data_IF_615436695248
#
_entry.id   IF_615436695248
#
_cell.length_a   1.000
_cell.length_b   1.000
_cell.length_c   1.000
_cell.angle_alpha   90.00
_cell.angle_beta   90.00
_cell.angle_gamma   90.00
#
_symmetry.space_group_name_H-M   'P 1'
#
loop_
_entity.id
_entity.type
_entity.pdbx_description
1 polymer ?
#
# COMPACT_ATOMS: atom_id res chain seq x y z
N UNK A 1 -13.58 14.91 -14.10
CA UNK A 1 -13.22 13.27 -14.36
C UNK A 1 -14.40 12.50 -13.73
N UNK A 2 -15.15 11.88 -14.27
CA UNK A 2 -16.40 11.21 -13.69
C UNK A 2 -16.16 10.32 -13.03
N UNK A 3 -16.65 9.58 -12.20
CA UNK A 3 -16.04 8.84 -10.72
C UNK A 3 -15.95 7.56 -11.28
N UNK A 4 -15.02 6.83 -11.83
CA UNK A 4 -14.96 5.45 -12.51
C UNK A 4 -15.39 4.37 -11.24
N UNK A 5 -16.39 3.66 -11.40
CA UNK A 5 -16.35 2.28 -10.37
C UNK A 5 -15.56 1.34 -10.23
N UNK A 6 -14.52 0.59 -11.18
CA UNK A 6 -13.74 0.16 -11.05
C UNK A 6 -12.74 0.57 -10.41
N UNK A 7 -12.18 2.06 -10.23
CA UNK A 7 -11.44 2.46 -9.41
C UNK A 7 -11.50 2.83 -8.07
N UNK A 8 -12.87 2.62 -7.74
CA UNK A 8 -13.46 2.79 -6.37
C UNK A 8 -13.50 1.55 -6.11
N UNK A 9 -14.11 0.14 -6.89
CA UNK A 9 -13.52 -1.33 -6.62
C UNK A 9 -12.15 -1.44 -6.10
N UNK A 10 -11.17 -1.40 -7.34
CA UNK A 10 -9.93 -1.79 -6.85
C UNK A 10 -9.34 -1.05 -5.78
N UNK A 11 -9.63 0.36 -5.19
CA UNK A 11 -9.22 0.69 -3.82
C UNK A 11 -9.57 -0.15 -2.53
N UNK A 12 -10.54 -0.27 -2.59
CA UNK A 12 -11.52 -1.04 -1.34
C UNK A 12 -11.29 -2.71 -1.60
N UNK A 13 -11.63 -2.88 -2.69
CA UNK A 13 -10.92 -4.58 -2.98
C UNK A 13 -8.81 -4.59 -2.40
N UNK A 14 -8.52 -3.59 -2.43
CA UNK A 14 -7.15 -3.75 -2.19
C UNK A 14 -7.09 -3.43 -0.70
N UNK A 15 -7.63 -2.19 -0.13
CA UNK A 15 -7.14 -2.18 1.21
C UNK A 15 -8.02 -2.90 1.77
N UNK A 16 -9.23 -3.65 1.40
CA UNK A 16 -9.99 -4.99 2.25
C UNK A 16 -8.64 -6.31 2.48
N UNK A 17 -7.86 -6.35 1.25
CA UNK A 17 -6.78 -7.77 1.19
C UNK A 17 -5.47 -7.31 1.91
N UNK A 18 -5.37 -5.81 2.07
CA UNK A 18 -3.88 -5.05 2.96
C UNK A 18 -4.69 -5.64 4.50
N UNK A 19 -6.02 -5.31 4.68
CA UNK A 19 -6.68 -5.62 6.30
C UNK A 19 -5.97 -7.53 6.42
N UNK A 20 -6.84 -7.95 5.41
CA UNK A 20 -6.91 -9.58 5.69
C UNK A 20 -5.15 -10.30 5.52
N UNK A 21 -4.64 -9.27 4.95
CA UNK A 21 -2.69 -9.84 5.01
C UNK A 21 -2.44 -9.33 6.18
N UNK A 22 -2.49 -8.04 7.12
CA UNK A 22 -1.87 -7.67 7.98
C UNK A 22 -2.31 -8.39 9.51
N UNK A 23 -3.95 -8.84 9.06
CA UNK A 23 -4.59 -9.72 10.20
C UNK A 23 -4.10 -11.09 9.94
N UNK A 24 -3.26 -11.79 9.49
CA UNK A 24 -3.20 -13.00 8.46
C UNK A 24 -1.23 -13.47 9.41
N UNK A 25 -0.85 -12.20 9.28
CA UNK A 25 0.76 -11.68 9.42
C UNK A 25 1.04 -12.36 10.43
N UNK A 26 0.46 -12.85 11.91
CA UNK A 26 1.12 -13.27 12.82
C UNK A 26 1.23 -14.81 12.28
N UNK A 27 0.36 -15.62 11.92
CA UNK A 27 0.83 -16.79 11.26
C UNK A 27 1.52 -17.06 10.04
N UNK A 28 2.01 -15.94 9.30
CA UNK A 28 3.25 -16.37 7.93
C UNK A 28 3.98 -17.63 8.40
N UNK A 29 4.70 -17.80 9.76
CA UNK A 29 5.61 -19.10 9.73
C UNK A 29 5.14 -19.86 10.69
N UNK A 30 3.90 -20.24 11.15
CA UNK A 30 2.94 -21.48 11.53
C UNK A 30 2.17 -22.34 10.68
N UNK A 31 1.81 -21.63 9.26
CA UNK A 31 1.22 -22.66 8.64
C UNK A 31 1.57 -21.92 7.29
N UNK A 32 2.25 -22.91 6.14
CA UNK A 32 2.75 -23.06 5.06
C UNK A 32 1.17 -21.85 3.87
N UNK A 33 0.22 -22.53 3.99
CA UNK A 33 -1.16 -22.20 3.43
C UNK A 33 -1.60 -20.43 3.70
N UNK A 34 -1.30 -20.01 5.25
CA UNK A 34 -1.64 -19.09 5.35
C UNK A 34 -0.53 -17.95 4.71
N UNK A 35 0.84 -18.81 5.06
CA UNK A 35 1.65 -17.51 4.80
C UNK A 35 2.12 -17.23 3.22
N UNK A 36 1.84 -18.60 2.63
CA UNK A 36 1.72 -18.37 1.13
C UNK A 36 0.36 -17.16 0.21
N UNK A 37 -0.85 -17.55 1.01
CA UNK A 37 -1.82 -16.61 0.62
C UNK A 37 -1.49 -14.47 1.19
N UNK A 38 -0.35 -14.89 2.42
CA UNK A 38 -0.18 -13.68 2.85
C UNK A 38 0.99 -12.79 1.71
N UNK A 39 1.53 -13.59 1.44
CA UNK A 39 2.55 -13.59 0.98
C UNK A 39 2.02 -13.02 -1.16
N UNK A 40 0.96 -13.89 -1.33
CA UNK A 40 0.55 -13.38 -2.58
C UNK A 40 0.15 -12.31 -2.34
N UNK A 41 -0.81 -11.56 -1.04
CA UNK A 41 -1.72 -10.96 -1.43
C UNK A 41 -0.57 -9.52 -1.14
N UNK A 42 0.33 -9.80 -0.27
CA UNK A 42 1.49 -8.27 -0.63
C UNK A 42 2.14 -8.09 -1.86
N UNK A 43 2.61 -8.97 -2.61
CA UNK A 43 2.87 -8.83 -3.85
C UNK A 43 2.04 -8.27 -4.87
N UNK A 44 1.12 -8.05 -4.64
CA UNK A 44 -0.01 -7.31 -5.88
C UNK A 44 -0.87 -6.41 -4.86
N UNK A 45 -0.67 -6.75 -3.81
CA UNK A 45 -2.20 -5.37 -3.06
C UNK A 45 -1.78 -3.93 -2.97
N UNK A 46 -0.26 -3.87 -2.10
CA UNK A 46 0.12 -2.77 -2.20
C UNK A 46 1.21 -1.91 -3.68
N UNK A 47 1.22 -3.21 -4.63
CA UNK A 47 1.59 -2.56 -5.97
C UNK A 47 0.24 -1.70 -6.57
N UNK A 48 -0.90 -2.63 -6.73
CA UNK A 48 -1.53 -2.13 -6.87
C UNK A 48 -2.41 -0.59 -6.49
N UNK A 49 -2.36 -0.18 -5.29
CA UNK A 49 -3.02 0.85 -4.64
C UNK A 49 -1.85 1.97 -4.77
N UNK A 50 -0.49 1.64 -4.80
CA UNK A 50 0.28 2.89 -5.43
C UNK A 50 0.04 3.25 -6.70
N UNK A 51 0.10 2.20 -7.60
CA UNK A 51 -0.05 2.48 -8.88
C UNK A 51 -1.25 3.46 -9.31
N UNK A 52 -2.43 3.14 -8.41
CA UNK A 52 -3.97 4.20 -8.45
C UNK A 52 -3.47 5.50 -8.32
N UNK A 53 -2.65 5.36 -6.74
CA UNK A 53 -2.17 6.82 -6.56
C UNK A 53 -1.59 7.30 -7.58
N UNK A 54 -0.42 7.09 -8.22
CA UNK A 54 0.46 7.65 -9.46
C UNK A 54 -0.69 8.17 -10.58
N UNK A 55 -1.57 6.94 -10.62
CA UNK A 55 -2.11 7.43 -12.08
C UNK A 55 -3.39 8.83 -11.24
N UNK A 56 -3.79 8.69 -10.24
CA UNK A 56 -4.73 9.86 -9.84
C UNK A 56 -3.50 11.34 -9.58
N UNK A 57 -2.49 11.28 -9.26
CA UNK A 57 -1.01 11.85 -9.42
C UNK A 57 -0.81 12.48 -10.88
N UNK A 58 -1.39 12.38 -11.52
CA UNK A 58 -1.01 12.56 -13.11
C UNK A 58 -1.22 14.41 -13.10
N UNK A 59 -0.62 15.28 -13.99
CA UNK A 59 -0.76 16.50 -13.87
C UNK A 59 -2.48 16.49 -14.69
N UNK A 60 -2.93 17.86 -14.27
CA UNK A 60 -4.07 18.30 -14.85
C UNK A 60 -4.22 19.54 -15.62
N UNK A 61 -4.44 20.04 -16.77
CA UNK A 61 -4.85 21.34 -17.37
C UNK A 61 -5.22 22.25 -16.25
N UNK A 62 -4.26 23.29 -15.85
CA UNK A 62 -5.12 24.57 -15.18
C UNK A 62 -4.72 23.90 -13.68
N UNK A 63 -4.13 23.23 -13.40
CA UNK A 63 -3.87 22.87 -11.81
C UNK A 63 -2.37 23.06 -11.61
N UNK A 64 -1.68 23.21 -10.47
CA UNK A 64 -0.34 22.75 -9.73
C UNK A 64 -0.02 21.62 -9.96
N UNK A 65 0.90 21.08 -10.63
CA UNK A 65 1.86 19.54 -10.46
C UNK A 65 1.81 19.32 -8.96
N UNK A 66 1.85 20.21 -7.94
CA UNK A 66 2.28 20.21 -6.43
C UNK A 66 1.37 21.30 -5.65
N UNK A 67 0.40 20.68 -5.33
CA UNK A 67 -0.19 21.60 -4.38
C UNK A 67 0.15 21.42 -3.15
N UNK A 68 0.91 22.19 -2.29
CA UNK A 68 1.59 21.96 -1.15
C UNK A 68 0.48 22.23 -0.20
N UNK A 69 -0.57 23.14 0.02
CA UNK A 69 -1.65 23.00 0.74
C UNK A 69 -2.35 22.19 1.16
N UNK A 70 -3.08 21.10 -0.17
CA UNK A 70 -3.20 19.68 -0.09
C UNK A 70 -2.48 18.73 0.38
N UNK A 71 -0.88 18.44 -0.11
CA UNK A 71 -0.46 17.98 0.46
C UNK A 71 0.11 17.78 1.67
N UNK A 72 0.17 18.91 2.38
CA UNK A 72 0.35 19.24 3.88
C UNK A 72 -1.27 18.48 4.67
N UNK A 73 -2.36 18.97 4.02
CA UNK A 73 -3.80 18.39 4.72
C UNK A 73 -4.27 17.05 4.50
N UNK A 74 -3.54 16.69 3.25
CA UNK A 74 -3.93 14.79 3.54
C UNK A 74 -3.07 14.30 3.29
N UNK A 75 -1.94 14.52 3.67
CA UNK A 75 -0.46 13.18 3.70
C UNK A 75 -0.06 14.10 5.29
N UNK A 76 0.67 15.14 5.32
CA UNK A 76 1.38 15.54 5.96
C UNK A 76 0.76 15.51 7.75
N UNK A 77 -0.36 15.80 7.70
CA UNK A 77 -0.97 16.04 9.16
C UNK A 77 -1.71 14.67 9.60
N UNK A 78 -2.40 14.25 8.46
CA UNK A 78 -2.59 12.48 8.86
C UNK A 78 -1.28 11.59 9.27
N UNK A 79 -0.14 11.77 8.60
CA UNK A 79 1.15 11.06 9.24
C UNK A 79 1.10 11.59 10.34
N UNK A 80 1.74 12.68 10.60
CA UNK A 80 1.95 13.33 12.20
C UNK A 80 0.82 12.63 13.16
N UNK A 81 -0.70 12.99 12.81
CA UNK A 81 -1.39 12.19 14.17
C UNK A 81 -1.08 10.60 14.26
N UNK A 82 -1.34 10.36 12.88
CA UNK A 82 -0.90 8.41 13.11
C UNK A 82 0.44 8.07 13.37
N UNK A 83 1.44 8.80 13.37
CA UNK A 83 2.46 8.28 13.91
C UNK A 83 2.27 8.29 15.31
N UNK A 84 2.64 9.67 15.68
CA UNK A 84 2.17 9.73 17.40
C UNK A 84 1.49 9.06 17.92
N UNK A 85 -0.26 8.75 17.19
CA UNK A 85 -0.94 7.48 17.95
C UNK A 85 -0.23 6.26 17.82
N UNK A 86 0.46 5.69 17.15
CA UNK A 86 1.06 4.37 16.56
C UNK A 86 2.00 4.00 17.35
N UNK A 87 2.88 5.74 17.88
CA UNK A 87 3.88 5.26 18.76
C UNK A 87 3.54 5.11 20.33
N UNK A 88 2.65 5.58 20.36
CA UNK A 88 1.69 6.02 21.80
C UNK A 88 1.41 4.27 21.83
N UNK A 89 0.75 3.55 21.11
CA UNK A 89 -0.30 2.57 21.04
C UNK A 89 1.01 1.22 21.50
N UNK A 90 1.72 1.84 20.68
CA UNK A 90 2.97 0.95 20.85
C UNK A 90 3.57 1.07 22.24
N UNK A 91 4.26 1.93 22.48
CA UNK A 91 4.52 2.41 24.03
C UNK A 91 3.65 1.86 25.21
N UNK A 92 2.64 1.69 25.46
CA UNK A 92 1.63 1.31 25.93
C UNK A 92 1.63 -0.52 25.35
N UNK A 93 1.71 -1.02 24.74
CA UNK A 93 1.44 -2.59 24.73
C UNK A 93 2.87 -3.07 24.55
N UNK A 94 3.86 -2.50 24.36
CA UNK A 94 5.52 -2.63 25.10
C UNK A 94 6.14 -2.51 26.17
N UNK A 95 4.87 -1.57 26.79
CA UNK A 95 5.33 -1.21 28.32
C UNK A 95 6.98 -0.06 28.40
N UNK A 96 6.76 0.70 27.35
CA UNK A 96 8.29 1.05 26.81
C UNK A 96 8.29 2.36 26.44
N UNK A 97 8.45 3.46 27.23
CA UNK A 97 8.46 4.71 26.74
C UNK A 97 9.76 4.98 26.35
N UNK A 98 9.86 6.15 25.32
CA UNK A 98 10.40 6.49 24.35
C UNK A 98 10.35 7.71 23.38
N UNK A 99 11.42 8.24 22.73
CA UNK A 99 11.03 9.22 22.02
C UNK A 99 10.39 8.91 21.03
N UNK A 100 9.28 9.69 20.49
CA UNK A 100 8.87 9.89 18.95
C UNK A 100 9.47 9.96 17.94
N UNK A 101 10.27 9.29 17.02
CA UNK A 101 10.79 9.48 16.11
C UNK A 101 9.98 9.75 14.48
N UNK A 102 9.75 11.51 14.56
CA UNK A 102 9.09 11.39 13.00
C UNK A 102 9.31 11.30 11.88
N UNK A 103 10.25 10.98 11.59
CA UNK A 103 10.93 10.41 10.22
C UNK A 103 11.33 8.66 10.17
N UNK A 104 10.98 8.33 11.54
CA UNK A 104 11.26 7.01 10.74
C UNK A 104 9.82 6.25 11.15
N UNK A 105 8.97 6.05 10.33
CA UNK A 105 7.35 6.19 9.92
C UNK A 105 6.90 4.50 11.22
N UNK A 106 6.51 4.38 11.99
CA UNK A 106 5.68 3.02 12.63
C UNK A 106 5.36 2.19 11.97
N UNK A 107 5.07 1.64 11.16
CA UNK A 107 3.93 0.59 10.90
C UNK A 107 3.38 0.53 9.54
N UNK A 108 2.02 1.27 9.53
CA UNK A 108 1.46 1.97 8.47
C UNK A 108 1.97 3.16 7.93
N UNK A 109 2.01 3.85 8.85
CA UNK A 109 2.37 5.30 8.30
C UNK A 109 3.31 5.43 7.21
N UNK A 110 4.26 4.33 6.81
CA UNK A 110 5.61 4.46 5.99
C UNK A 110 4.91 5.19 4.38
N UNK A 111 3.75 4.47 4.29
CA UNK A 111 2.96 4.83 3.17
C UNK A 111 2.29 6.08 2.77
N UNK A 112 2.22 6.91 4.18
CA UNK A 112 1.79 8.57 3.48
C UNK A 112 3.05 9.39 3.57
N UNK A 113 3.97 8.47 3.87
CA UNK A 113 5.29 9.49 3.78
C UNK A 113 6.12 9.07 2.80
N UNK A 114 5.90 7.91 2.37
CA UNK A 114 6.40 7.67 0.78
C UNK A 114 5.72 8.08 -0.23
N UNK A 115 4.18 8.21 0.01
CA UNK A 115 3.19 8.90 -0.99
C UNK A 115 3.74 10.49 -0.84
N UNK A 116 3.94 10.79 -0.07
CA UNK A 116 4.17 12.74 0.07
C UNK A 116 5.47 12.83 -0.72
N UNK A 117 6.82 12.18 -0.18
CA UNK A 117 7.63 12.25 -1.35
C UNK A 117 7.60 11.95 -2.94
N UNK A 118 6.73 10.87 -3.07
CA UNK A 118 6.98 10.76 -4.72
C UNK A 118 5.83 11.73 -5.05
N UNK A 119 4.93 12.00 -4.51
CA UNK A 119 4.01 13.50 -4.88
C UNK A 119 4.72 14.79 -5.09
N UNK A 120 5.60 15.02 -3.96
CA UNK A 120 6.64 16.16 -4.34
C UNK A 120 7.48 16.13 -5.42
N UNK A 121 7.29 14.99 -5.75
CA UNK A 121 8.73 13.86 -6.61
C UNK A 121 8.04 14.27 -8.49
N UNK A 122 6.79 14.28 -8.43
CA UNK A 122 5.79 14.17 -9.89
C UNK A 122 6.36 15.22 -11.13
N UNK A 123 6.73 16.48 -10.45
CA UNK A 123 7.74 17.72 -11.47
C UNK A 123 8.71 16.81 -12.41
N UNK A 124 9.27 16.22 -11.37
CA UNK A 124 10.79 15.47 -11.62
C UNK A 124 10.57 14.34 -12.94
N UNK A 125 9.49 13.58 -12.26
CA UNK A 125 9.00 12.32 -13.49
C UNK A 125 8.51 12.58 -14.58
N UNK A 126 7.42 13.91 -14.42
CA UNK A 126 6.96 14.53 -16.15
C UNK A 126 8.07 15.42 -17.11
N UNK A 127 9.05 15.56 -16.27
CA UNK A 127 10.52 16.53 -17.66
C UNK A 127 11.14 15.35 -17.46
N UNK A 128 10.80 13.93 -17.54
CA UNK A 128 11.74 12.64 -17.76
C UNK A 128 10.95 12.40 -19.03
N UNK A 129 11.88 12.17 -19.95
CA UNK A 129 11.26 11.27 -21.61
C UNK A 129 10.66 9.80 -21.25
N UNK A 130 11.74 9.19 -20.28
CA UNK A 130 11.71 7.61 -19.74
C UNK A 130 11.77 7.73 -18.32
N UNK A 131 10.49 7.95 -17.62
CA UNK A 131 10.73 8.13 -16.31
C UNK A 131 10.61 6.73 -16.00
N UNK A 132 9.38 5.89 -16.40
CA UNK A 132 9.51 4.48 -15.95
C UNK A 132 10.52 3.12 -15.56
N UNK A 133 11.93 3.34 -16.72
CA UNK A 133 12.75 2.89 -16.77
C UNK A 133 13.82 3.76 -16.21
N UNK A 134 13.85 4.74 -15.69
CA UNK A 134 14.93 5.68 -14.66
C UNK A 134 14.09 5.18 -13.29
N UNK A 135 13.14 4.94 -13.11
CA UNK A 135 12.64 4.80 -11.46
C UNK A 135 12.86 3.18 -11.46
N UNK A 136 12.86 2.40 -12.29
CA UNK A 136 13.26 1.02 -12.21
C UNK A 136 14.53 1.07 -11.74
N UNK A 137 15.36 1.60 -12.65
CA UNK A 137 17.14 1.97 -12.44
C UNK A 137 17.33 2.17 -10.91
N UNK A 138 17.26 3.03 -10.16
CA UNK A 138 17.06 3.45 -9.01
C UNK A 138 16.70 2.87 -7.86
N UNK A 139 15.67 2.20 -8.16
CA UNK A 139 14.79 0.65 -7.15
C UNK A 139 16.08 -0.46 -7.05
N UNK A 140 16.58 -1.33 -8.32
CA UNK A 140 16.99 -1.89 -8.48
C UNK A 140 18.86 -1.21 -7.59
N UNK A 141 19.36 -0.24 -8.31
CA UNK A 141 20.63 0.16 -8.24
C UNK A 141 20.52 0.50 -6.12
N UNK A 142 18.60 0.55 -5.62
CA UNK A 142 19.12 1.22 -4.10
C UNK A 142 19.62 -0.12 -3.15
N UNK A 143 19.27 -1.83 -4.12
CA UNK A 143 19.59 -2.84 -3.50
C UNK A 143 21.71 -3.07 -3.62
N UNK A 144 21.90 -2.40 -3.87
CA UNK A 144 23.63 -2.78 -3.38
C UNK A 144 23.95 -1.23 -2.85
N UNK A 145 23.18 -0.47 -1.82
CA UNK A 145 23.29 0.14 -0.43
C UNK A 145 23.66 -0.66 0.34
N UNK A 146 24.67 -0.39 1.49
CA UNK A 146 24.67 -1.48 2.17
C UNK A 146 23.63 -1.48 3.23
N UNK A 147 23.15 -0.66 3.94
CA UNK A 147 22.11 -0.98 4.41
C UNK A 147 20.82 0.45 3.98
N UNK A 148 19.42 0.21 4.06
CA UNK A 148 18.27 0.82 4.19
C UNK A 148 18.28 1.57 5.88
N UNK A 149 18.66 2.89 4.98
CA UNK A 149 18.40 3.75 6.99
C UNK A 149 16.79 3.82 7.22
N UNK A 150 16.35 3.59 8.49
CA UNK A 150 15.30 3.64 9.04
C UNK A 150 14.27 4.73 9.02
N UNK A 151 14.73 6.23 8.74
CA UNK A 151 14.29 7.43 7.90
C UNK A 151 13.56 7.09 7.04
N UNK A 152 12.35 8.23 6.55
CA UNK A 152 11.51 8.17 5.05
C UNK A 152 11.43 6.45 4.87
N UNK A 153 11.52 5.80 5.63
CA UNK A 153 11.48 4.15 5.15
C UNK A 153 11.71 4.19 3.71
N UNK A 154 12.93 4.74 3.37
CA UNK A 154 13.93 5.10 2.19
C UNK A 154 13.81 3.54 1.27
N UNK A 155 13.61 2.07 2.03
CA UNK A 155 13.62 1.08 1.35
C UNK A 155 12.81 1.11 0.33
N UNK A 156 11.30 0.82 1.45
CA UNK A 156 9.72 1.50 0.65
C UNK A 156 9.76 1.99 0.00
N UNK A 157 10.20 3.46 -0.07
CA UNK A 157 9.91 4.39 -0.45
C UNK A 157 11.08 4.22 -2.31
N UNK A 158 12.34 4.06 -2.29
CA UNK A 158 12.59 3.77 -3.35
C UNK A 158 12.07 2.12 -4.44
N UNK A 159 11.75 1.31 -3.53
CA UNK A 159 11.83 -0.28 -4.43
C UNK A 159 9.80 -0.16 -4.76
N UNK A 160 9.38 0.79 -3.70
CA UNK A 160 7.71 1.03 -4.78
C UNK A 160 8.09 2.11 -5.93
N UNK A 161 8.63 2.85 -5.82
CA UNK A 161 8.87 3.79 -6.69
C UNK A 161 8.61 3.13 -8.22
N UNK A 162 9.09 2.27 -8.58
CA UNK A 162 8.02 2.21 -10.09
C UNK A 162 6.78 2.30 -10.23
N UNK A 163 6.24 1.65 -9.04
CA UNK A 163 4.81 1.36 -9.13
C UNK A 163 4.32 3.11 -9.55
N UNK A 164 4.70 3.64 -8.20
CA UNK A 164 4.12 5.11 -8.15
C UNK A 164 4.07 5.40 -9.83
N UNK A 165 5.44 5.33 -10.20
CA UNK A 165 5.73 5.88 -11.69
C UNK A 165 5.31 5.57 -12.78
N UNK A 166 4.63 4.11 -12.60
CA UNK A 166 3.91 3.46 -13.40
C UNK A 166 2.53 3.76 -13.60
N UNK A 167 1.80 4.23 -12.29
CA UNK A 167 0.62 4.88 -12.13
C UNK A 167 0.95 6.17 -12.88
N UNK A 168 1.74 7.24 -12.94
CA UNK A 168 1.80 8.22 -13.44
C UNK A 168 2.14 7.96 -15.37
N UNK A 169 2.40 7.17 -15.80
CA UNK A 169 2.47 7.08 -17.32
C UNK A 169 1.47 6.19 -17.65
N UNK A 170 0.53 5.52 -17.37
CA UNK A 170 -0.95 4.86 -17.49
C UNK A 170 -1.58 5.86 -18.41
N UNK A 171 -2.52 5.27 -19.22
CA UNK A 171 -3.22 6.08 -19.79
C UNK A 171 -4.76 5.06 -19.67
N UNK A 172 -5.79 5.75 -19.90
CA UNK A 172 -6.84 4.79 -20.00
C UNK A 172 -6.97 3.54 -21.00
N UNK A 173 -6.51 3.55 -21.92
CA UNK A 173 -6.36 2.61 -22.74
C UNK A 173 -5.77 1.11 -22.46
N UNK A 174 -4.93 1.16 -20.89
CA UNK A 174 -4.37 0.21 -20.44
C UNK A 174 -5.26 -0.93 -19.99
N UNK A 175 -6.10 0.34 -18.97
CA UNK A 175 -7.31 -0.50 -18.10
C UNK A 175 -8.62 -0.86 -18.86
N UNK A 176 -8.59 0.00 -20.40
CA UNK A 176 -9.31 -1.33 -21.43
C UNK A 176 -8.85 -2.12 -21.81
N UNK A 177 -7.45 -2.00 -22.31
CA UNK A 177 -7.16 -3.32 -22.49
C UNK A 177 -7.23 -4.74 -21.57
N UNK A 178 -6.89 -4.09 -20.24
CA UNK A 178 -7.38 -5.54 -19.19
C UNK A 178 -8.84 -5.48 -18.78
N UNK A 179 -9.50 -4.91 -19.56
CA UNK A 179 -11.24 -5.26 -20.11
C UNK A 179 -11.85 -6.18 -20.88
N UNK A 180 -10.29 -6.22 -21.64
CA UNK A 180 -10.74 -7.26 -22.83
C UNK A 180 -11.12 -8.49 -22.51
N UNK A 181 -12.22 -9.68 -23.37
CA UNK A 181 -12.57 -10.80 -22.81
C UNK A 181 -11.22 -11.70 -22.02
N UNK A 182 -10.55 -11.57 -23.53
CA UNK A 182 -9.60 -12.74 -23.38
C UNK A 182 -8.67 -12.76 -21.98
N UNK A 183 -8.58 -11.28 -21.82
CA UNK A 183 -7.49 -10.84 -20.71
C UNK A 183 -7.95 -11.31 -19.23
N UNK A 184 -9.27 -10.97 -19.21
CA UNK A 184 -9.95 -10.97 -17.96
C UNK A 184 -10.69 -12.96 -18.00
N UNK A 185 -10.56 -13.64 -19.14
CA UNK A 185 -10.46 -15.02 -18.81
C UNK A 185 -9.24 -15.51 -18.71
N UNK A 186 -7.93 -14.98 -18.55
CA UNK A 186 -6.50 -15.50 -18.39
C UNK A 186 -6.26 -14.84 -16.80
N UNK A 187 -7.12 -13.44 -16.37
CA UNK A 187 -6.11 -13.08 -15.08
C UNK A 187 -6.82 -14.22 -14.42
N UNK A 188 -7.59 -15.07 -13.89
CA UNK A 188 -7.76 -16.14 -12.52
C UNK A 188 -6.04 -16.72 -13.12
N UNK A 189 -5.94 -17.46 -14.34
CA UNK A 189 -4.61 -17.93 -13.97
C UNK A 189 -3.25 -17.27 -13.95
N UNK A 190 -3.28 -15.80 -13.45
CA UNK A 190 -2.12 -15.39 -13.47
C UNK A 190 -1.96 -15.37 -11.93
N UNK A 191 -3.01 -14.84 -11.44
CA UNK A 191 -3.42 -15.25 -9.57
C UNK A 191 -3.15 -16.32 -8.71
N UNK A 192 -3.20 -17.67 -9.83
CA UNK A 192 -3.34 -18.59 -9.62
C UNK A 192 -1.57 -19.28 -9.56
N UNK A 193 -0.85 -18.87 -11.05
CA UNK A 193 0.28 -18.77 -11.27
C UNK A 193 1.03 -17.93 -10.38
N UNK A 194 0.74 -17.42 -9.58
CA UNK A 194 1.41 -16.14 -8.47
C UNK A 194 1.47 -16.73 -7.36
N UNK A 195 0.28 -17.12 -7.27
CA UNK A 195 0.27 -18.42 -5.52
C UNK A 195 1.05 -19.54 -5.61
N UNK A 196 0.71 -20.07 -7.09
CA UNK A 196 2.14 -21.48 -6.92
C UNK A 196 2.98 -20.98 -6.90
N UNK A 197 4.23 -19.86 -7.35
CA UNK A 197 5.82 -19.38 -7.48
C UNK A 197 5.64 -18.82 -6.25
N UNK A 198 4.67 -18.38 -5.75
CA UNK A 198 5.31 -17.90 -3.84
C UNK A 198 5.31 -18.87 -3.39
N UNK A 199 4.38 -19.79 -3.46
CA UNK A 199 4.12 -21.17 -2.32
C UNK A 199 5.59 -22.14 -2.90
N UNK A 200 6.03 -22.13 -3.95
CA UNK A 200 7.00 -22.93 -4.31
C UNK A 200 8.54 -22.22 -3.95
N UNK A 201 8.13 -20.83 -3.51
CA UNK A 201 9.51 -19.92 -3.25
C UNK A 201 9.11 -19.68 -1.43
N UNK A 202 8.13 -19.84 -0.85
CA UNK A 202 7.99 -19.41 0.55
C UNK A 202 8.42 -19.78 1.77
N UNK A 203 9.32 -20.57 1.73
CA UNK A 203 10.65 -21.21 2.57
C UNK A 203 11.76 -19.79 2.38
N UNK A 204 12.06 -19.18 1.27
CA UNK A 204 13.32 -17.79 0.87
C UNK A 204 12.35 -16.61 1.23
N UNK A 205 10.84 -16.93 1.10
CA UNK A 205 10.37 -15.36 0.92
C UNK A 205 9.71 -14.80 2.55
N UNK A 206 10.25 -15.79 3.51
CA UNK A 206 9.64 -15.48 4.89
C UNK A 206 10.17 -14.20 5.46
N UNK A 207 11.32 -13.63 5.01
CA UNK A 207 12.13 -12.68 5.45
C UNK A 207 11.48 -11.58 4.52
N UNK A 208 10.68 -10.67 5.18
CA UNK A 208 9.62 -9.08 4.90
C UNK A 208 10.40 -8.16 3.81
N UNK A 209 11.92 -8.19 3.98
CA UNK A 209 12.35 -7.62 3.49
C UNK A 209 12.72 -7.76 1.91
N UNK A 210 11.90 -8.86 1.17
CA UNK A 210 11.64 -9.40 -0.09
C UNK A 210 10.70 -8.67 -0.40
N UNK A 211 9.59 -8.90 0.37
CA UNK A 211 7.86 -8.36 -0.44
C UNK A 211 7.75 -6.85 0.18
N UNK A 212 7.90 -6.46 1.22
CA UNK A 212 8.26 -5.18 1.75
C UNK A 212 8.93 -4.21 1.32
N UNK A 213 10.17 -4.49 0.57
CA UNK A 213 11.84 -3.90 -0.32
C UNK A 213 12.11 -3.37 0.88
N UNK A 214 11.93 -3.83 1.94
CA UNK A 214 13.01 -3.52 3.09
C UNK A 214 14.55 -4.28 3.35
N UNK A 215 14.43 -5.12 2.54
CA UNK A 215 16.20 -5.41 2.76
C UNK A 215 16.88 -4.97 1.39
N UNK A 216 18.15 -4.72 1.63
CA UNK A 216 19.27 -4.71 0.57
C UNK A 216 19.89 -6.10 0.08
N UNK A 217 20.52 -6.45 -0.28
CA UNK A 217 21.55 -7.11 -0.67
C UNK A 217 22.13 -7.34 0.13
N UNK A 218 23.04 -6.74 1.03
CA UNK A 218 23.75 -6.93 2.12
C UNK A 218 22.88 -7.26 3.42
N UNK A 219 22.06 -6.50 3.76
CA UNK A 219 20.75 -6.88 4.98
C UNK A 219 20.07 -7.72 4.59
N UNK A 220 20.46 -8.42 3.68
CA UNK A 220 19.28 -9.79 3.21
C UNK A 220 20.44 -11.37 3.06
N UNK A 221 22.08 -11.17 3.39
CA UNK A 221 22.35 -12.31 3.40
C UNK A 221 22.93 -12.72 2.70
N UNK A 222 23.13 -12.24 0.97
CA UNK A 222 22.68 -12.87 -0.11
C UNK A 222 23.82 -11.47 -1.13
N UNK A 223 24.32 -12.11 -2.04
CA UNK A 223 25.11 -11.73 -3.54
C UNK A 223 24.25 -10.06 -4.34
N UNK A 224 24.37 -9.22 -4.48
CA UNK A 224 23.92 -8.32 -5.45
C UNK A 224 22.88 -9.06 -6.42
N UNK A 225 24.29 -9.83 -7.03
CA UNK A 225 23.44 -10.79 -8.98
C UNK A 225 21.88 -11.48 -8.53
N UNK A 226 22.18 -12.18 -6.97
CA UNK A 226 20.87 -12.74 -6.47
C UNK A 226 19.88 -11.93 -5.89
N UNK A 227 20.23 -10.76 -5.14
CA UNK A 227 19.59 -10.07 -5.43
C UNK A 227 18.44 -9.19 -5.82
N UNK A 228 19.05 -8.98 -7.33
CA UNK A 228 18.92 -8.12 -8.46
C UNK A 228 18.18 -9.29 -9.27
N UNK A 229 18.43 -10.83 -9.35
CA UNK A 229 17.81 -11.71 -10.16
C UNK A 229 16.21 -11.81 -9.43
N UNK A 230 16.07 -11.77 -7.91
CA UNK A 230 15.10 -12.17 -7.01
C UNK A 230 14.12 -11.12 -7.21
N UNK A 231 14.77 -9.72 -6.82
CA UNK A 231 13.65 -8.26 -7.47
C UNK A 231 13.08 -8.01 -8.45
N UNK A 232 14.22 -8.55 -9.82
CA UNK A 232 13.41 -8.62 -11.00
C UNK A 232 12.34 -9.85 -11.02
N UNK A 233 12.44 -10.82 -10.80
CA UNK A 233 11.77 -11.84 -10.90
C UNK A 233 10.04 -11.43 -9.88
N UNK A 234 10.49 -11.44 -8.79
CA UNK A 234 9.37 -10.79 -7.95
C UNK A 234 8.78 -9.42 -8.51
N UNK A 235 9.48 -8.03 -9.02
CA UNK A 235 8.90 -7.35 -9.99
C UNK A 235 7.60 -7.66 -10.85
N UNK A 236 7.96 -9.00 -11.68
CA UNK A 236 7.41 -9.40 -13.00
C UNK A 236 6.42 -9.83 -12.80
N UNK A 237 6.61 -11.06 -11.38
CA UNK A 237 5.37 -11.58 -10.47
C UNK A 237 4.14 -10.31 -10.05
N UNK A 238 4.67 -9.53 -9.53
CA UNK A 238 3.77 -8.32 -8.84
C UNK A 238 3.20 -7.72 -10.31
N UNK A 239 3.55 -7.27 -11.21
CA UNK A 239 3.11 -7.35 -11.97
C UNK A 239 1.80 -7.83 -12.89
N UNK A 240 2.33 -9.02 -12.79
CA UNK A 240 1.25 -9.91 -13.70
C UNK A 240 0.05 -10.43 -12.46
N UNK A 241 0.61 -10.13 -11.12
CA UNK A 241 -0.87 -10.43 -10.25
C UNK A 241 -1.61 -8.96 -9.98
N UNK A 242 -1.03 -7.72 -9.71
CA UNK A 242 -1.63 -6.45 -10.48
C UNK A 242 -2.76 -6.43 -11.15
N UNK A 243 -1.78 -6.60 -12.50
CA UNK A 243 -2.84 -7.06 -13.65
C UNK A 243 -3.89 -7.76 -13.80
N UNK A 244 -3.28 -9.08 -12.64
CA UNK A 244 -4.50 -9.87 -13.42
C UNK A 244 -6.25 -9.62 -12.63
N UNK A 245 -5.22 -9.12 -11.14
CA UNK A 245 -6.22 -8.41 -9.84
C UNK A 245 -7.18 -7.58 -10.59
N UNK A 246 -6.72 -6.36 -11.40
CA UNK A 246 -7.25 -5.44 -12.08
C UNK A 246 -8.44 -5.79 -12.74
N UNK A 247 -7.89 -6.61 -13.94
CA UNK A 247 -8.11 -7.73 -15.12
C UNK A 247 -9.86 -8.48 -14.54
N UNK A 248 -9.59 -9.04 -13.30
CA UNK A 248 -10.66 -9.95 -12.84
C UNK A 248 -12.08 -8.81 -11.62
N UNK A 249 -11.26 -7.58 -11.43
CA UNK A 249 -12.66 -6.88 -11.04
C UNK A 249 -13.62 -6.58 -11.70
N UNK A 250 -14.77 -6.30 -11.09
CA UNK A 250 -15.84 -5.48 -12.27
C UNK A 250 -15.70 -4.11 -11.98
N UNK A 251 -15.95 -3.73 -13.51
CA UNK A 251 -15.91 -2.27 -13.68
C UNK A 251 -17.03 -1.69 -13.19
N UNK A 252 -18.56 -2.20 -13.29
CA UNK A 252 -19.69 -2.04 -12.97
C UNK A 252 -19.75 -1.17 -11.30
N UNK A 253 -20.79 -0.30 -11.26
CA UNK A 253 -21.15 -0.42 -9.71
C UNK A 253 -21.83 -1.44 -8.49
N UNK A 254 -21.24 -1.83 -7.81
CA UNK A 254 -21.51 -3.08 -7.23
C UNK A 254 -22.01 -2.29 -5.68
N UNK A 255 -22.57 -3.35 -4.57
CA UNK A 255 -23.19 -2.45 -3.64
C UNK A 255 -21.87 -1.85 -2.54
N UNK A 256 -20.44 -2.67 -2.67
CA UNK A 256 -19.68 -1.97 -1.72
C UNK A 256 -18.62 -0.80 -2.63
N UNK A 257 -19.24 -0.35 -4.22
CA UNK A 257 -17.97 0.43 -4.66
C UNK A 257 -17.78 1.60 -3.93
N UNK A 258 -19.07 2.24 -3.34
CA UNK A 258 -19.05 3.78 -2.45
C UNK A 258 -18.44 3.54 -1.25
N UNK A 259 -17.44 2.19 -0.53
CA UNK A 259 -16.74 2.41 0.54
C UNK A 259 -15.08 2.24 -0.11
N UNK A 260 -15.09 2.66 -1.61
CA UNK A 260 -13.68 2.40 -2.41
C UNK A 260 -13.18 4.38 -1.80
N UNK A 261 -14.42 4.76 -1.57
CA UNK A 261 -14.19 6.19 -0.98
C UNK A 261 -13.48 6.93 0.51
N UNK A 262 -13.74 5.60 1.09
CA UNK A 262 -13.25 5.65 2.22
C UNK A 262 -11.99 4.80 2.48
N UNK A 263 -11.29 4.69 1.73
CA UNK A 263 -9.43 3.23 1.92
C UNK A 263 -8.96 3.55 2.71
N UNK A 264 -8.95 5.11 2.90
CA UNK A 264 -7.78 5.66 3.53
C UNK A 264 -8.08 6.08 4.80
N UNK A 265 -9.44 5.60 5.56
CA UNK A 265 -9.81 5.37 6.57
C UNK A 265 -9.51 3.94 6.94
N UNK A 266 -9.84 2.87 6.22
CA UNK A 266 -9.63 1.72 6.13
C UNK A 266 -8.41 1.32 6.59
N UNK A 267 -7.21 1.96 5.46
CA UNK A 267 -6.12 2.00 5.38
C UNK A 267 -5.33 2.57 6.84
N UNK A 268 -5.46 3.54 7.44
CA UNK A 268 -5.18 4.36 8.56
C UNK A 268 -5.45 3.84 10.32
N UNK A 269 -6.56 3.55 9.88
CA UNK A 269 -7.87 2.71 11.46
C UNK A 269 -7.28 1.01 11.46
N UNK A 270 -7.15 0.30 10.86
CA UNK A 270 -7.20 -0.76 10.80
C UNK A 270 -6.22 -1.34 11.58
N UNK A 271 -4.87 -0.91 11.80
CA UNK A 271 -4.11 -1.25 12.60
C UNK A 271 -4.42 -1.14 13.99
N UNK A 272 -4.64 -0.40 14.44
CA UNK A 272 -5.85 -0.27 15.91
C UNK A 272 -6.12 -1.25 16.38
N UNK A 273 -7.02 -1.86 15.84
CA UNK A 273 -7.78 -2.83 15.93
C UNK A 273 -6.91 -4.35 16.04
N UNK A 274 -6.05 -4.27 15.59
CA UNK A 274 -5.29 -5.71 15.09
C UNK A 274 -4.29 -5.52 16.12
N UNK A 275 -3.81 -4.28 16.40
CA UNK A 275 -2.64 -4.18 17.61
C UNK A 275 -3.69 -4.68 18.48
N UNK A 276 -4.32 -4.59 19.04
CA UNK A 276 -4.93 -4.92 20.01
C UNK A 276 -5.80 -6.48 19.87
N UNK A 277 -6.05 -7.11 18.81
CA UNK A 277 -6.42 -8.50 18.78
C UNK A 277 -5.12 -9.13 18.90
N UNK A 278 -3.75 -8.81 18.48
CA UNK A 278 -2.41 -9.54 18.36
C UNK A 278 -2.11 -9.33 20.31
N UNK A 279 -2.12 -8.29 21.13
CA UNK A 279 -2.25 -8.11 22.43
C UNK A 279 -3.02 -8.77 23.44
N UNK A 280 -4.18 -9.42 22.43
CA UNK A 280 -5.31 -10.60 23.49
C UNK A 280 -4.49 -11.86 23.56
N UNK A 281 -3.76 -12.27 22.93
CA UNK A 281 -2.92 -13.31 22.58
C UNK A 281 -3.68 -14.68 21.80
N UNK A 282 -4.65 -14.22 21.05
CA UNK A 282 -5.76 -15.05 20.45
C UNK A 282 -5.15 -16.41 19.32
N UNK A 283 -3.91 -15.93 18.68
CA UNK A 283 -2.83 -15.98 17.75
C UNK A 283 -2.07 -17.29 18.33
N UNK A 284 -2.14 -17.58 19.79
CA UNK A 284 -1.96 -18.41 20.37
C UNK A 284 -2.44 -19.40 20.75
N UNK A 285 -4.36 -20.07 20.14
CA UNK A 285 -4.98 -20.62 20.13
C UNK A 285 -4.75 -21.72 19.23
N UNK A 286 -4.03 -22.84 19.64
CA UNK A 286 -3.70 -24.06 18.24
C UNK A 286 -4.84 -24.19 17.73
N UNK A 287 -6.26 -24.07 17.22
CA UNK A 287 -7.22 -24.33 16.92
C UNK A 287 -7.23 -23.32 15.74
N UNK A 288 -6.90 -21.87 16.38
CA UNK A 288 -7.08 -20.67 15.26
C UNK A 288 -5.64 -20.58 14.42
N UNK A 289 -4.58 -21.61 14.57
CA UNK A 289 -3.21 -21.45 13.71
C UNK A 289 -3.45 -22.36 12.30
N UNK A 290 -4.19 -23.27 12.38
CA UNK A 290 -4.34 -23.59 11.41
C UNK A 290 -5.10 -23.14 9.92
N UNK A 291 -4.88 -23.00 8.87
CA UNK A 291 -5.33 -22.67 8.01
C UNK A 291 -7.09 -22.62 7.55
N UNK A 292 -7.36 -24.12 7.84
CA UNK A 292 -8.51 -23.98 7.46
C UNK A 292 -9.45 -23.71 8.67
N UNK A 293 -8.97 -22.90 9.66
CA UNK A 293 -9.83 -21.98 10.69
C UNK A 293 -9.02 -20.44 10.56
N UNK A 294 -8.30 -20.53 10.53
CA UNK A 294 -7.53 -19.05 10.34
C UNK A 294 -7.83 -18.29 9.47
N UNK A 295 -8.02 -18.61 7.78
CA UNK A 295 -8.50 -17.91 6.25
C UNK A 295 -9.48 -17.66 6.78
N UNK A 296 -10.78 -18.33 7.08
CA UNK A 296 -12.15 -17.86 7.19
C UNK A 296 -12.51 -16.78 8.28
N UNK A 297 -12.14 -17.42 9.78
CA UNK A 297 -12.26 -16.77 11.11
C UNK A 297 -11.44 -14.98 10.79
N UNK A 298 -10.25 -14.94 10.66
CA UNK A 298 -9.31 -14.37 10.42
C UNK A 298 -9.37 -13.15 9.67
N UNK A 299 -10.15 -13.71 7.70
CA UNK A 299 -10.93 -13.11 6.96
C UNK A 299 -12.21 -12.53 6.94
N UNK A 300 -12.67 -13.46 7.47
CA UNK A 300 -14.18 -12.79 8.11
C UNK A 300 -14.05 -11.38 8.58
N UNK A 301 -13.41 -10.77 9.80
CA UNK A 301 -12.84 -10.38 11.19
C UNK A 301 -12.40 -9.27 10.03
N UNK A 302 -11.18 -9.45 9.14
CA UNK A 302 -10.61 -8.24 8.31
C UNK A 302 -11.72 -8.14 7.26
N UNK A 303 -12.37 -8.52 6.61
CA UNK A 303 -13.29 -7.97 5.93
C UNK A 303 -14.70 -6.93 6.37
N UNK A 304 -14.83 -7.60 7.74
CA UNK A 304 -16.10 -7.06 8.54
C UNK A 304 -15.29 -5.51 9.21
N UNK A 305 -14.51 -5.68 9.42
CA UNK A 305 -13.32 -4.61 10.03
C UNK A 305 -13.53 -3.61 8.38
N UNK A 306 -12.84 -3.43 7.76
CA UNK A 306 -12.74 -2.82 6.45
C UNK A 306 -13.61 -2.29 6.32
N UNK A 307 -15.11 -3.31 5.81
CA UNK A 307 -16.89 -2.78 5.75
C UNK A 307 -16.84 -1.55 6.95
N UNK A 308 -16.96 -1.85 8.08
CA UNK A 308 -17.04 -0.97 9.45
C UNK A 308 -16.56 0.15 9.23
N UNK A 309 -15.30 0.36 8.72
CA UNK A 309 -14.33 1.53 9.07
C UNK A 309 -14.75 2.24 7.44
N UNK A 310 -15.22 1.77 6.72
CA UNK A 310 -15.88 2.33 5.43
C UNK A 310 -17.18 3.41 5.29
N UNK A 311 -17.97 2.76 6.42
CA UNK A 311 -19.10 3.03 6.53
C UNK A 311 -19.14 4.43 6.76
N UNK A 312 -20.56 5.00 5.90
CA UNK A 312 -20.11 6.33 6.57
C UNK A 312 -20.56 7.22 7.70
N UNK A 313 -21.14 6.56 9.18
CA UNK A 313 -20.96 6.81 10.24
C UNK A 313 -19.75 6.93 10.91
N UNK A 314 -18.93 5.91 10.75
CA UNK A 314 -17.51 5.37 10.90
C UNK A 314 -16.57 6.59 10.64
N UNK A 315 -16.94 6.96 9.07
CA UNK A 315 -16.33 7.97 8.40
C UNK A 315 -16.07 9.16 9.07
N UNK A 316 -17.48 9.35 9.23
CA UNK A 316 -17.98 11.14 9.66
C UNK A 316 -17.37 11.12 11.40
N UNK A 317 -17.90 10.24 12.02
CA UNK A 317 -17.45 10.33 13.92
C UNK A 317 -15.60 9.81 13.60
N UNK A 318 -14.77 9.69 12.80
CA UNK A 318 -13.33 9.57 12.45
C UNK A 318 -12.62 10.68 11.84
N UNK A 319 -13.93 11.43 11.20
CA UNK A 319 -13.28 12.23 10.41
C UNK A 319 -11.77 13.17 10.68
N UNK A 320 -12.20 14.16 12.09
CA UNK A 320 -11.26 15.03 12.24
C UNK A 320 -9.75 14.47 12.97
N UNK A 321 -10.02 12.99 13.05
CA UNK A 321 -8.62 12.16 13.56
C UNK A 321 -8.04 11.90 11.88
N UNK A 322 -8.62 10.94 10.80
CA UNK A 322 -7.94 10.68 9.85
C UNK A 322 -7.91 12.67 8.82
N UNK A 323 -8.66 13.41 8.72
CA UNK A 323 -8.72 14.11 7.97
C UNK A 323 -9.18 15.73 8.58
N UNK A 324 -7.96 16.11 10.11
CA UNK A 324 -8.31 17.13 10.60
C UNK A 324 -9.06 18.20 9.51
N UNK A 325 -9.43 19.40 10.10
CA UNK A 325 -10.08 20.86 8.77
C UNK A 325 -8.75 21.50 9.20
N UNK A 326 -7.77 21.29 8.76
CA UNK A 326 -6.18 22.08 8.72
C UNK A 326 -6.36 22.99 7.31
N UNK A 327 -7.81 23.32 6.47
CA UNK A 327 -7.21 23.57 5.47
C UNK A 327 -7.45 25.17 5.76
N UNK A 328 -8.49 25.10 6.92
CA UNK A 328 -8.96 26.86 7.86
C UNK A 328 -7.61 27.53 8.01
N UNK A 329 -6.46 26.93 8.28
CA UNK A 329 -4.81 27.40 8.69
C UNK A 329 -4.29 27.49 7.51
N UNK A 330 -4.47 27.12 6.45
CA UNK A 330 -3.85 26.74 4.98
C UNK A 330 -4.20 28.62 4.72
N UNK A 331 -3.50 29.15 3.63
CA UNK A 331 -3.61 29.92 2.66
C UNK A 331 -3.95 29.61 1.35
N UNK A 332 -4.99 29.94 0.79
CA UNK A 332 -5.58 29.37 -0.50
C UNK A 332 -4.37 29.53 -1.55
N UNK A 333 -4.30 29.34 -2.54
CA UNK A 333 -3.53 29.60 -3.83
C UNK A 333 -4.68 30.15 -4.70
N UNK A 334 -4.26 31.66 -4.35
CA UNK A 334 -4.91 32.66 -5.40
C UNK A 334 -5.21 34.05 -4.71
N UNK A 335 -5.08 33.95 -3.66
CA UNK A 335 -4.91 35.48 -2.58
C UNK A 335 -4.13 36.49 -3.18
N UNK A 336 -2.79 35.73 -3.30
CA UNK A 336 -1.38 36.48 -3.70
C UNK A 336 -1.72 37.63 -5.26
N UNK A 337 -2.77 37.49 -6.46
CA UNK A 337 -2.56 37.82 -7.04
C UNK A 337 -3.70 39.14 -6.94
N UNK A 338 -4.53 39.73 -5.95
CA UNK A 338 -4.90 40.94 -6.23
C UNK A 338 -5.06 42.04 -5.29
N UNK A 339 -3.40 42.27 -4.86
CA UNK A 339 -3.03 43.23 -4.06
C UNK A 339 -1.34 43.86 -4.94
N UNK A 340 -1.62 43.22 -6.12
CA UNK A 340 -0.51 43.84 -6.65
C UNK A 340 -1.21 45.12 -7.96
#
# INVERSE_FOLDING_TARGET
MERQPLFDNAKFAAVALVVCAHTWMPLLAADRVVGAVVLTVAAFAMPVFITLCGYFAQPRPGRPQVDGARLIAQLVVPYLVFQVLYNVVGMVLERKLGPIPLLEPRWLTWFLLSLLLWRLSVPLWTALRHPLPVAVLIALGSGALHAFPAELALGRTLGFLPWFVLGLVLRPRHFELLRRLAVRRLAPFGLLLTFAAVWAAHPYLLDAGWLEYTGTAAQLGVGYPVWLTVRIALGLLSLLAAASFLAVLPAGRLRWTSLGAASLYVYLLHGLPLKALQASGVYHARVLRHAWTALPLYGAFALGLAVLLALPPSVRLLRPLVQPPVERLLRQPGVLHREA
#
